data_IF_597204208756
#
_entry.id   IF_597204208756
#
_cell.length_a   1.000
_cell.length_b   1.000
_cell.length_c   1.000
_cell.angle_alpha   90.00
_cell.angle_beta   90.00
_cell.angle_gamma   90.00
#
_symmetry.space_group_name_H-M   'P 1'
#
loop_
_entity.id
_entity.type
_entity.pdbx_description
1 polymer ?
#
# COMPACT_ATOMS: atom_id res chain seq x y z
N UNK A 1 -59.64 -0.50 29.92
CA UNK A 1 -57.91 -0.37 30.15
C UNK A 1 -57.28 -1.26 29.00
N UNK A 2 -56.12 -0.23 28.26
CA UNK A 2 -55.23 -0.81 27.16
C UNK A 2 -54.64 0.16 26.42
N UNK A 3 -54.82 1.21 26.28
CA UNK A 3 -54.49 2.62 25.90
C UNK A 3 -53.02 2.86 25.86
N UNK A 4 -52.54 3.53 27.23
CA UNK A 4 -51.25 3.38 27.62
C UNK A 4 -50.43 2.28 27.12
N UNK A 5 -50.96 0.95 27.33
CA UNK A 5 -49.49 -0.49 26.58
C UNK A 5 -49.42 -0.30 25.70
N UNK A 6 -50.47 0.15 24.80
CA UNK A 6 -50.15 0.06 23.34
C UNK A 6 -49.53 1.35 22.63
N UNK A 7 -49.67 2.51 23.33
CA UNK A 7 -49.03 3.69 23.08
C UNK A 7 -47.35 3.58 23.38
N UNK A 8 -47.08 2.92 24.61
CA UNK A 8 -45.77 2.76 25.54
C UNK A 8 -45.37 1.61 24.32
N UNK A 9 -45.80 0.53 23.68
CA UNK A 9 -44.91 -0.16 22.79
C UNK A 9 -44.76 0.52 21.16
N UNK A 10 -45.74 1.60 21.01
CA UNK A 10 -46.20 2.60 19.53
C UNK A 10 -44.69 2.97 20.21
N UNK A 11 -44.63 4.41 21.28
CA UNK A 11 -43.66 5.06 21.71
C UNK A 11 -41.50 3.95 21.50
N UNK A 12 -41.82 3.58 21.74
CA UNK A 12 -40.74 2.01 21.93
C UNK A 12 -40.24 1.92 20.65
N UNK A 13 -41.47 1.52 19.76
CA UNK A 13 -41.11 1.18 18.42
C UNK A 13 -40.19 1.98 17.49
N UNK A 14 -41.03 3.10 17.71
CA UNK A 14 -40.63 4.48 16.56
C UNK A 14 -38.77 5.03 17.29
N UNK A 15 -39.02 4.76 18.41
CA UNK A 15 -37.63 5.51 18.82
C UNK A 15 -36.02 3.93 18.29
N UNK A 16 -36.99 3.06 18.45
CA UNK A 16 -36.02 1.83 17.62
C UNK A 16 -35.87 2.09 15.90
N UNK A 17 -37.07 2.60 15.24
CA UNK A 17 -36.50 2.90 13.61
C UNK A 17 -35.72 3.95 13.57
N UNK A 18 -36.17 4.47 14.69
CA UNK A 18 -35.21 6.03 14.49
C UNK A 18 -33.72 6.14 14.75
N UNK A 19 -33.70 4.82 15.18
CA UNK A 19 -31.49 4.82 15.65
C UNK A 19 -31.22 3.59 14.78
N UNK A 20 -31.66 3.03 13.89
CA UNK A 20 -31.76 2.28 12.74
C UNK A 20 -31.09 3.22 11.17
N UNK A 21 -31.42 4.11 11.57
CA UNK A 21 -30.65 4.82 10.20
C UNK A 21 -29.42 5.19 10.25
N UNK A 22 -28.49 5.32 11.82
CA UNK A 22 -26.96 5.85 11.42
C UNK A 22 -26.29 4.29 11.23
N UNK A 23 -26.56 4.11 9.80
CA UNK A 23 -25.96 3.84 8.93
C UNK A 23 -24.54 4.94 8.52
N UNK A 24 -23.68 4.69 9.36
CA UNK A 24 -22.64 5.68 9.36
C UNK A 24 -22.36 5.24 7.45
N UNK A 25 -22.36 6.23 6.62
CA UNK A 25 -21.67 6.10 5.46
C UNK A 25 -20.06 6.59 6.23
N UNK A 26 -18.98 5.78 6.07
CA UNK A 26 -17.80 5.89 6.43
C UNK A 26 -17.71 6.66 4.69
N UNK A 27 -17.17 8.19 4.41
CA UNK A 27 -16.65 7.84 3.22
C UNK A 27 -15.66 7.93 3.52
N UNK A 28 -14.95 6.61 2.98
CA UNK A 28 -13.44 6.00 2.28
C UNK A 28 -13.35 7.64 2.45
N UNK A 29 -12.57 8.41 3.35
CA UNK A 29 -11.55 9.71 3.04
C UNK A 29 -10.67 8.84 2.17
N UNK A 30 -10.37 9.67 0.69
CA UNK A 30 -9.59 8.97 0.06
C UNK A 30 -8.31 9.02 0.41
N UNK A 31 -7.67 9.01 1.18
CA UNK A 31 -6.30 9.26 1.46
C UNK A 31 -5.53 9.38 -0.21
N UNK A 32 -5.33 11.02 -0.82
CA UNK A 32 -4.46 11.06 -1.59
C UNK A 32 -2.90 10.32 -1.55
N UNK A 33 -2.61 9.43 -1.75
CA UNK A 33 -1.26 8.27 -1.72
C UNK A 33 -0.89 8.83 -2.96
N UNK A 34 0.05 10.46 -2.73
CA UNK A 34 0.68 10.55 -3.67
C UNK A 34 1.98 9.52 -3.77
N UNK A 35 1.98 9.34 -5.04
CA UNK A 35 3.88 8.36 -5.06
C UNK A 35 4.63 8.88 -6.27
N UNK A 36 5.89 8.49 -6.67
CA UNK A 36 6.77 9.09 -7.40
C UNK A 36 7.29 7.84 -8.04
N UNK A 37 6.99 7.53 -9.28
CA UNK A 37 8.03 6.48 -9.59
C UNK A 37 9.20 7.03 -10.76
N UNK A 38 10.20 6.94 -10.46
CA UNK A 38 11.56 7.54 -10.53
C UNK A 38 11.81 6.03 -12.04
N UNK A 39 11.65 6.49 -13.40
CA UNK A 39 12.21 5.54 -13.98
C UNK A 39 13.45 5.88 -14.63
N UNK A 40 14.36 4.83 -15.06
CA UNK A 40 15.46 4.82 -16.01
C UNK A 40 15.64 3.64 -16.65
N UNK A 41 16.80 3.95 -18.02
CA UNK A 41 16.90 2.47 -18.41
C UNK A 41 18.05 1.69 -17.32
N UNK A 42 18.81 1.67 -16.65
CA UNK A 42 19.05 1.22 -15.20
C UNK A 42 20.51 0.80 -16.07
N UNK A 43 21.37 0.46 -15.35
CA UNK A 43 22.57 -0.13 -15.70
C UNK A 43 23.65 -0.76 -14.71
N UNK A 44 24.10 -1.76 -15.22
CA UNK A 44 25.07 -3.02 -14.38
C UNK A 44 26.54 -2.25 -13.92
N UNK A 45 26.50 -1.59 -14.00
CA UNK A 45 28.06 -0.76 -13.35
C UNK A 45 27.78 -0.19 -12.03
N UNK A 46 28.34 -0.51 -11.18
CA UNK A 46 28.33 -0.17 -9.94
C UNK A 46 28.58 1.75 -9.70
N UNK A 47 29.71 2.33 -10.29
CA UNK A 47 30.04 3.89 -10.58
C UNK A 47 28.33 4.09 -11.02
N UNK A 48 28.17 4.00 -12.30
CA UNK A 48 27.08 4.39 -12.98
C UNK A 48 25.51 4.30 -12.05
N UNK A 49 25.30 3.35 -11.02
CA UNK A 49 24.40 3.11 -10.06
C UNK A 49 24.28 4.01 -9.24
N UNK A 50 25.23 4.32 -8.53
CA UNK A 50 24.70 5.72 -7.29
C UNK A 50 24.36 6.95 -8.08
N UNK A 51 24.87 7.06 -9.47
CA UNK A 51 24.25 8.22 -9.62
C UNK A 51 23.15 8.18 -9.89
N UNK A 52 22.26 6.98 -9.87
CA UNK A 52 21.01 7.09 -9.65
C UNK A 52 19.95 6.93 -8.61
N UNK A 53 20.97 6.11 -7.45
CA UNK A 53 20.26 6.25 -6.10
C UNK A 53 20.44 7.45 -5.85
N UNK A 54 21.45 8.77 -6.05
CA UNK A 54 21.25 9.94 -5.44
C UNK A 54 20.13 10.63 -5.66
N UNK A 55 19.40 10.52 -7.55
CA UNK A 55 18.27 10.87 -7.38
C UNK A 55 17.28 10.60 -6.95
N UNK A 56 17.64 8.88 -6.43
CA UNK A 56 15.73 8.51 -5.96
C UNK A 56 16.19 9.28 -4.46
N UNK A 57 17.18 9.84 -3.57
CA UNK A 57 17.39 10.36 -2.45
C UNK A 57 16.88 11.78 -2.48
N UNK A 58 17.72 12.23 -3.55
CA UNK A 58 17.38 13.75 -3.99
C UNK A 58 15.78 14.06 -3.98
N UNK A 59 14.84 13.16 -4.73
CA UNK A 59 13.86 12.97 -4.70
C UNK A 59 12.72 12.38 -3.26
N UNK A 60 13.15 11.84 -2.39
CA UNK A 60 12.72 11.26 -1.05
C UNK A 60 12.97 12.18 -0.01
N UNK A 61 13.77 13.27 0.16
CA UNK A 61 14.64 14.44 0.36
C UNK A 61 13.42 15.74 -0.38
N UNK A 62 13.18 15.72 -1.44
CA UNK A 62 12.29 16.81 -1.97
C UNK A 62 10.60 16.75 -1.46
N UNK A 63 10.31 15.54 -1.44
CA UNK A 63 8.75 14.77 -1.28
C UNK A 63 9.23 13.69 -0.04
N UNK A 64 9.17 13.99 1.00
CA UNK A 64 8.73 13.04 2.08
C UNK A 64 7.81 12.65 2.72
N UNK A 65 6.40 13.52 2.04
CA UNK A 65 5.18 12.67 2.02
C UNK A 65 4.83 11.48 0.98
N UNK A 66 5.05 11.41 0.29
CA UNK A 66 5.31 10.64 -1.19
C UNK A 66 5.90 9.28 -1.23
N UNK A 67 5.40 8.44 -1.79
CA UNK A 67 6.03 7.12 -1.45
C UNK A 67 6.91 6.96 -3.23
N UNK A 68 8.23 7.15 -2.85
CA UNK A 68 9.19 6.90 -3.74
C UNK A 68 9.75 5.41 -4.46
N UNK A 69 9.48 5.62 -5.80
CA UNK A 69 10.06 4.29 -6.33
C UNK A 69 11.05 4.40 -7.41
N UNK A 70 11.81 3.12 -7.22
CA UNK A 70 12.46 2.87 -8.56
C UNK A 70 12.04 1.93 -9.69
N UNK A 71 12.16 2.39 -10.95
CA UNK A 71 11.69 1.32 -12.01
C UNK A 71 13.07 1.64 -13.41
N UNK A 72 13.01 0.30 -13.54
CA UNK A 72 13.99 0.28 -14.95
C UNK A 72 13.35 -0.21 -16.09
N UNK A 73 13.63 -0.08 -17.15
CA UNK A 73 13.25 -0.59 -18.71
C UNK A 73 13.90 -1.41 -19.25
N UNK A 74 15.17 -1.20 -19.05
CA UNK A 74 15.95 -2.60 -19.42
C UNK A 74 15.97 -3.83 -19.03
N UNK A 75 15.01 -4.89 -19.57
CA UNK A 75 15.16 -6.09 -19.74
C UNK A 75 16.41 -6.76 -19.56
N UNK A 76 17.80 -6.57 -20.34
CA UNK A 76 18.94 -7.34 -19.69
C UNK A 76 19.15 -6.36 -18.30
N UNK A 77 19.17 -5.44 -17.89
CA UNK A 77 19.44 -4.82 -16.79
C UNK A 77 18.85 -5.31 -15.58
N UNK A 78 17.47 -5.74 -15.67
CA UNK A 78 16.34 -6.62 -14.83
C UNK A 78 16.69 -7.62 -14.38
N UNK A 79 17.22 -8.75 -15.96
CA UNK A 79 17.75 -9.80 -15.60
C UNK A 79 18.99 -9.98 -14.96
N UNK A 80 19.67 -9.29 -15.47
CA UNK A 80 21.30 -9.00 -14.64
C UNK A 80 21.39 -8.86 -12.94
N UNK A 81 20.64 -7.99 -12.75
CA UNK A 81 20.68 -7.52 -11.24
C UNK A 81 19.54 -8.42 -10.23
N UNK A 82 18.69 -9.16 -11.04
CA UNK A 82 17.71 -10.45 -10.47
C UNK A 82 18.75 -11.66 -10.15
N UNK A 83 20.11 -11.93 -10.87
CA UNK A 83 21.14 -12.91 -10.88
C UNK A 83 22.03 -12.30 -9.98
N UNK A 84 22.03 -11.39 -9.67
CA UNK A 84 23.32 -10.63 -8.28
C UNK A 84 22.33 -10.90 -7.06
N UNK A 85 21.40 -10.24 -7.46
CA UNK A 85 20.41 -10.95 -5.84
C UNK A 85 20.04 -11.96 -5.64
N UNK A 86 19.91 -12.70 -6.47
CA UNK A 86 20.40 -14.55 -6.25
C UNK A 86 21.41 -14.73 -6.09
N UNK A 87 22.33 -14.40 -5.92
CA UNK A 87 23.98 -15.15 -5.56
C UNK A 87 24.24 -14.31 -4.29
N UNK A 88 23.70 -13.47 -3.33
CA UNK A 88 23.35 -12.88 -2.14
C UNK A 88 22.74 -13.38 -1.49
N UNK A 89 21.36 -14.53 -1.87
CA UNK A 89 20.77 -15.38 -1.38
C UNK A 89 21.81 -16.28 -0.50
N UNK A 90 21.51 -16.59 0.88
CA UNK A 90 22.73 -17.71 1.42
C UNK A 90 21.75 -19.39 0.43
N UNK A 91 22.09 -20.10 0.18
CA UNK A 91 21.85 -21.21 -0.67
C UNK A 91 20.61 -22.04 0.41
N UNK A 92 19.08 -21.47 -0.64
CA UNK A 92 18.29 -22.19 0.04
C UNK A 92 18.49 -23.73 0.98
N UNK A 93 18.27 -23.94 1.97
CA UNK A 93 18.25 -24.92 2.87
C UNK A 93 17.51 -26.50 2.32
N UNK A 94 17.94 -27.55 2.24
CA UNK A 94 17.50 -28.57 1.26
C UNK A 94 16.54 -29.31 2.34
N UNK A 95 16.33 -28.67 3.30
CA UNK A 95 15.07 -28.91 4.23
C UNK A 95 14.10 -28.17 4.20
N UNK A 96 13.95 -27.20 3.67
CA UNK A 96 12.86 -26.25 3.53
C UNK A 96 11.84 -27.02 2.35
N UNK A 97 11.70 -28.19 2.02
CA UNK A 97 11.07 -28.62 0.90
C UNK A 97 10.04 -29.91 1.34
N UNK A 98 10.93 -30.45 2.46
CA UNK A 98 10.30 -31.47 3.23
C UNK A 98 9.03 -31.62 3.70
N UNK A 99 8.27 -31.12 3.24
CA UNK A 99 7.05 -30.95 4.06
C UNK A 99 5.79 -31.49 3.39
#
# INVERSE_FOLDING_TARGET
>A
MNMSFKSMILAVTLVAVAFSGIACAKEAKKEEKQAILITSFGTSMPSARKAIDNLVVAAKKAFPGAEVRLAFTSNIIRRKLAREGKKNVPPRPSWLWRS
#
